data_IF_635125908367
#
_entry.id   IF_635125908367
#
_cell.length_a   1.000
_cell.length_b   1.000
_cell.length_c   1.000
_cell.angle_alpha   90.00
_cell.angle_beta   90.00
_cell.angle_gamma   90.00
#
_symmetry.space_group_name_H-M   'P 1'
#
loop_
_entity.id
_entity.type
_entity.pdbx_description
1 polymer ?
#
# COMPACT_ATOMS: atom_id res chain seq x y z
N UNK A 1 59.87 -69.82 14.42
CA UNK A 1 60.07 -68.94 13.51
C UNK A 1 58.74 -68.57 12.99
N UNK A 2 58.13 -67.55 12.65
CA UNK A 2 57.54 -66.07 11.54
C UNK A 2 57.01 -66.87 10.23
N UNK A 3 55.77 -66.67 10.55
CA UNK A 3 55.37 -65.36 9.79
C UNK A 3 55.50 -65.57 8.34
N UNK A 4 54.27 -64.65 7.42
CA UNK A 4 52.97 -63.79 7.23
C UNK A 4 52.19 -64.33 6.41
N UNK A 5 50.66 -63.79 6.14
CA UNK A 5 49.76 -62.90 5.58
C UNK A 5 48.38 -64.13 5.57
N UNK A 6 47.33 -63.55 4.90
CA UNK A 6 46.68 -62.21 5.70
C UNK A 6 45.17 -62.03 4.78
N UNK A 7 44.38 -61.23 5.45
CA UNK A 7 43.36 -60.27 4.84
C UNK A 7 42.03 -61.83 4.22
N UNK A 8 41.20 -61.76 5.20
CA UNK A 8 39.69 -62.64 4.54
C UNK A 8 39.02 -60.67 4.10
N UNK A 9 37.78 -60.66 3.61
CA UNK A 9 37.02 -62.13 2.68
C UNK A 9 35.28 -61.54 2.39
N UNK A 10 35.41 -62.06 1.09
CA UNK A 10 34.69 -61.63 0.09
C UNK A 10 33.21 -60.76 0.46
N UNK A 11 32.34 -60.12 -0.51
CA UNK A 11 31.02 -59.23 0.00
C UNK A 11 30.13 -59.74 -1.12
N UNK A 12 29.00 -60.01 -0.65
CA UNK A 12 27.97 -59.81 -1.59
C UNK A 12 26.76 -59.32 -1.69
N UNK A 13 26.47 -58.66 -2.40
CA UNK A 13 24.90 -57.61 -2.30
C UNK A 13 24.00 -58.19 -2.11
N UNK A 14 23.02 -57.89 -0.85
CA UNK A 14 21.23 -58.10 -1.00
C UNK A 14 20.61 -56.90 -0.21
N UNK A 15 19.52 -56.27 -1.13
CA UNK A 15 18.64 -55.15 -0.87
C UNK A 15 17.54 -55.52 0.03
N UNK A 16 17.77 -54.82 0.98
CA UNK A 16 16.31 -54.62 1.40
C UNK A 16 15.06 -53.46 1.97
N UNK A 17 13.87 -53.80 1.11
CA UNK A 17 12.91 -53.38 1.49
C UNK A 17 12.16 -52.51 2.55
N UNK A 18 12.10 -51.43 2.42
CA UNK A 18 11.40 -50.20 4.29
C UNK A 18 9.93 -50.27 3.86
N UNK A 19 9.71 -50.73 5.26
CA UNK A 19 7.59 -50.76 5.11
C UNK A 19 7.55 -49.52 5.47
N UNK A 20 6.60 -48.89 5.25
CA UNK A 20 5.77 -47.11 4.43
C UNK A 20 5.58 -46.77 5.91
N UNK A 21 6.07 -45.37 6.12
CA UNK A 21 5.35 -44.23 7.36
C UNK A 21 4.32 -43.69 6.84
N UNK A 22 3.04 -43.88 6.91
CA UNK A 22 1.69 -42.58 6.65
C UNK A 22 2.45 -41.50 7.50
N UNK A 23 2.91 -40.33 6.56
CA UNK A 23 3.00 -39.33 6.75
C UNK A 23 1.50 -38.63 6.62
N UNK A 24 0.37 -38.48 7.09
CA UNK A 24 -0.42 -37.67 7.28
C UNK A 24 -0.10 -36.11 7.20
N UNK A 25 0.02 -35.71 5.86
CA UNK A 25 0.39 -34.21 5.39
C UNK A 25 -0.38 -33.37 6.03
N UNK A 26 -0.69 -33.07 6.94
CA UNK A 26 -0.87 -31.64 7.43
C UNK A 26 -1.12 -30.49 6.19
N UNK A 27 -1.98 -30.58 5.36
CA UNK A 27 -1.92 -29.23 4.46
C UNK A 27 -2.83 -28.45 5.44
N UNK A 28 -1.57 -27.14 5.68
CA UNK A 28 -1.78 -26.00 6.17
C UNK A 28 -2.64 -25.39 4.60
N UNK A 29 -3.60 -25.29 5.02
CA UNK A 29 -4.63 -24.17 3.53
C UNK A 29 -4.23 -23.04 4.15
N UNK A 30 -3.26 -22.44 3.52
CA UNK A 30 -2.73 -20.93 3.83
C UNK A 30 -3.86 -20.48 2.90
N UNK A 31 -4.31 -20.01 4.05
CA UNK A 31 -5.74 -19.08 2.60
C UNK A 31 -5.09 -17.97 2.34
N UNK A 32 -4.07 -17.66 1.53
CA UNK A 32 -3.70 -16.61 0.87
C UNK A 32 -4.76 -15.66 0.30
N UNK A 33 -4.54 -14.71 0.62
CA UNK A 33 -5.69 -13.68 -0.54
C UNK A 33 -5.02 -13.85 -1.47
N UNK A 34 -6.01 -14.09 -3.06
CA UNK A 34 -5.45 -13.95 -3.88
C UNK A 34 -5.06 -12.63 -4.52
N UNK A 35 -3.27 -13.41 -4.71
CA UNK A 35 -2.56 -12.43 -5.37
C UNK A 35 -3.02 -11.87 -6.27
N UNK A 36 -3.52 -10.93 -6.76
CA UNK A 36 -4.01 -10.00 -7.79
C UNK A 36 -2.41 -9.04 -8.59
N UNK A 37 -2.44 -9.52 -9.81
CA UNK A 37 -1.40 -8.76 -11.10
C UNK A 37 -1.98 -7.57 -10.81
N UNK A 38 -0.56 -6.64 -10.87
CA UNK A 38 -0.59 -5.09 -10.96
C UNK A 38 -1.74 -4.40 -10.58
N UNK A 39 -2.05 -4.23 -9.03
CA UNK A 39 -3.50 -4.34 -8.27
C UNK A 39 -3.73 -2.70 -8.34
N UNK A 40 -3.42 -1.92 -9.25
CA UNK A 40 -3.96 -0.14 -9.19
C UNK A 40 -5.60 0.28 -8.83
N UNK A 41 -5.13 0.97 -7.55
CA UNK A 41 -6.43 1.19 -7.15
C UNK A 41 -6.48 3.00 -7.72
N UNK A 42 -7.82 3.68 -7.36
CA UNK A 42 -7.64 5.43 -7.64
C UNK A 42 -8.36 5.40 -5.76
N UNK A 43 -7.90 6.70 -5.50
CA UNK A 43 -8.13 6.90 -3.94
C UNK A 43 -9.54 8.13 -4.18
N UNK A 44 -11.10 7.71 -4.09
CA UNK A 44 -12.04 8.38 -4.21
C UNK A 44 -11.88 9.48 -2.59
N UNK A 45 -11.22 11.21 -3.68
CA UNK A 45 -11.06 12.06 -2.58
C UNK A 45 -12.51 12.65 -2.38
N UNK A 46 -12.95 13.40 -1.32
CA UNK A 46 -14.32 14.19 -1.37
C UNK A 46 -14.33 15.41 -0.88
N UNK A 47 -13.06 16.20 -0.63
CA UNK A 47 -12.92 17.45 0.00
C UNK A 47 -13.39 18.58 -1.29
N UNK A 48 -14.25 18.36 -1.64
CA UNK A 48 -14.90 19.44 -2.72
C UNK A 48 -16.34 19.18 -3.17
N UNK A 49 -16.95 20.02 -3.49
CA UNK A 49 -18.46 20.74 -3.23
C UNK A 49 -19.36 20.63 -4.28
N UNK A 50 -18.53 19.88 -5.58
CA UNK A 50 -18.96 20.05 -7.02
C UNK A 50 -18.90 18.73 -7.59
N UNK A 51 -18.68 17.53 -7.24
CA UNK A 51 -18.53 16.41 -7.35
C UNK A 51 -19.58 15.48 -8.43
N UNK A 52 -19.53 14.58 -8.86
CA UNK A 52 -20.65 13.55 -9.49
C UNK A 52 -21.61 13.10 -8.14
N UNK A 53 -22.40 12.22 -8.38
CA UNK A 53 -22.67 11.46 -7.44
C UNK A 53 -22.35 10.37 -7.73
N UNK A 54 -22.56 9.48 -6.36
CA UNK A 54 -21.30 8.18 -5.86
C UNK A 54 -21.87 6.82 -6.95
N UNK A 55 -23.21 7.01 -7.30
CA UNK A 55 -23.41 6.28 -8.81
C UNK A 55 -22.43 5.51 -9.78
N UNK A 56 -22.86 7.67 -10.70
CA UNK A 56 -21.99 7.88 -11.42
C UNK A 56 -20.40 7.72 -11.27
N UNK A 57 -19.84 7.81 -9.75
CA UNK A 57 -18.57 7.58 -9.64
C UNK A 57 -17.91 6.26 -9.95
N UNK A 58 -19.16 5.66 -9.17
CA UNK A 58 -18.61 3.65 -9.12
C UNK A 58 -19.30 3.40 -10.42
N UNK A 59 -19.86 3.86 -11.10
CA UNK A 59 -19.97 3.28 -12.82
C UNK A 59 -18.59 3.66 -13.77
N UNK A 60 -18.16 5.16 -13.32
CA UNK A 60 -17.10 5.29 -14.03
C UNK A 60 -15.55 4.64 -13.62
N UNK A 61 -15.29 4.36 -12.69
CA UNK A 61 -14.36 3.23 -11.97
C UNK A 61 -14.39 1.57 -12.88
N UNK A 62 -15.69 1.19 -13.04
CA UNK A 62 -16.07 -0.19 -13.31
C UNK A 62 -15.78 0.78 -15.06
N UNK A 63 -16.03 1.75 -15.42
CA UNK A 63 -15.61 1.87 -17.37
C UNK A 63 -14.25 2.16 -17.43
N UNK A 64 -13.25 2.57 -16.10
CA UNK A 64 -12.20 2.84 -16.33
C UNK A 64 -11.30 1.23 -15.88
N UNK A 65 -11.66 0.52 -15.72
CA UNK A 65 -11.47 -1.08 -15.64
C UNK A 65 -10.49 -0.60 -14.32
N UNK A 66 -10.78 0.49 -13.35
CA UNK A 66 -10.16 0.39 -11.86
C UNK A 66 -10.67 -0.49 -11.06
N UNK A 67 -9.97 -1.26 -10.48
CA UNK A 67 -10.76 -2.37 -9.67
C UNK A 67 -10.81 -2.17 -8.18
N UNK A 68 -10.49 -1.48 -7.34
CA UNK A 68 -9.62 -0.59 -6.57
C UNK A 68 -9.52 0.39 -6.17
N UNK A 69 -10.64 1.04 -5.04
CA UNK A 69 -11.26 2.30 -3.87
C UNK A 69 -10.59 2.64 -2.75
N UNK A 70 -9.98 3.81 -2.31
CA UNK A 70 -9.42 4.11 -1.14
C UNK A 70 -10.59 5.29 -0.98
N UNK A 71 -11.23 5.27 0.37
CA UNK A 71 -12.25 5.90 0.77
C UNK A 71 -11.59 6.77 2.16
N UNK A 72 -11.20 7.86 2.07
CA UNK A 72 -11.01 8.23 3.65
C UNK A 72 -11.60 8.35 4.72
N UNK A 73 -13.09 8.40 4.29
CA UNK A 73 -14.22 8.33 5.93
C UNK A 73 -15.31 6.94 5.36
N UNK A 74 -15.76 6.86 6.47
CA UNK A 74 -17.15 6.28 6.37
C UNK A 74 -17.96 6.62 5.33
N UNK A 75 -18.80 6.92 4.14
CA UNK A 75 -19.55 7.49 3.52
C UNK A 75 -20.61 6.38 3.00
N UNK A 76 -21.67 6.84 3.50
CA UNK A 76 -22.69 5.38 3.36
C UNK A 76 -23.60 5.14 2.56
N UNK A 77 -23.51 6.81 1.34
CA UNK A 77 -24.20 6.78 -0.08
C UNK A 77 -23.01 6.26 -1.01
N UNK A 78 -21.66 6.24 -1.06
CA UNK A 78 -20.58 5.23 -1.74
C UNK A 78 -20.70 3.76 -1.10
N UNK A 79 -20.49 3.56 -0.15
CA UNK A 79 -21.05 2.02 0.41
C UNK A 79 -21.72 1.51 -0.44
N UNK A 80 -23.46 2.73 -0.45
CA UNK A 80 -24.22 1.93 -0.90
C UNK A 80 -24.63 1.35 -2.46
N UNK A 81 -23.70 2.73 -3.31
CA UNK A 81 -23.19 2.64 -4.62
C UNK A 81 -22.14 1.18 -5.21
N UNK A 82 -21.37 1.27 -3.56
CA UNK A 82 -20.54 -0.11 -4.44
C UNK A 82 -21.00 -1.31 -4.04
N UNK A 83 -22.45 -1.67 -3.51
CA UNK A 83 -22.77 -2.53 -3.51
C UNK A 83 -22.45 -3.63 -4.70
N UNK A 84 -22.33 -4.81 -4.96
CA UNK A 84 -22.21 -5.59 -5.58
C UNK A 84 -21.06 -5.14 -7.20
N UNK A 85 -20.48 -4.23 -6.83
CA UNK A 85 -19.78 -3.23 -7.98
C UNK A 85 -18.58 -4.18 -8.38
N UNK A 86 -17.96 -5.30 -7.33
CA UNK A 86 -17.19 -5.88 -7.80
C UNK A 86 -15.73 -4.84 -7.11
N UNK A 87 -15.66 -4.05 -7.02
CA UNK A 87 -14.47 -3.23 -6.76
C UNK A 87 -13.88 -3.71 -5.25
N UNK A 88 -12.84 -3.79 -4.88
CA UNK A 88 -12.25 -3.63 -3.49
C UNK A 88 -11.96 -2.34 -2.89
N UNK A 89 -12.45 -2.23 -1.65
CA UNK A 89 -12.84 -1.38 -0.58
C UNK A 89 -11.56 -1.02 0.32
N UNK A 90 -10.72 0.24 0.33
CA UNK A 90 -9.88 0.18 1.68
C UNK A 90 -11.22 1.48 2.33
N UNK A 91 -11.28 1.06 3.76
CA UNK A 91 -12.34 2.23 4.12
C UNK A 91 -11.24 2.31 5.64
N UNK A 92 -11.43 4.14 4.92
CA UNK A 92 -10.69 4.78 6.13
C UNK A 92 -11.83 4.86 7.45
N UNK A 93 -11.35 5.17 8.57
CA UNK A 93 -11.64 5.96 9.90
C UNK A 93 -11.49 7.40 10.06
N UNK A 94 -12.52 8.35 10.18
CA UNK A 94 -12.02 9.70 10.55
C UNK A 94 -10.45 9.78 11.80
N UNK A 95 -9.89 11.05 11.31
CA UNK A 95 -8.98 10.85 12.33
C UNK A 95 -9.43 11.66 13.45
N UNK A 96 -10.17 12.19 13.44
CA UNK A 96 -10.81 12.71 14.55
C UNK A 96 -11.80 11.79 16.04
N UNK A 97 -12.00 10.67 14.61
CA UNK A 97 -12.30 9.22 15.72
C UNK A 97 -11.44 8.46 16.59
N UNK A 98 -10.13 8.75 15.89
CA UNK A 98 -8.94 7.80 16.59
C UNK A 98 -9.19 7.57 18.47
N UNK A 99 -9.22 8.44 18.75
CA UNK A 99 -9.20 8.79 20.47
C UNK A 99 -10.43 7.87 20.88
N UNK A 100 -11.50 7.88 20.23
CA UNK A 100 -12.63 7.13 20.55
C UNK A 100 -12.97 5.90 20.17
N UNK A 101 -12.51 5.69 19.17
CA UNK A 101 -12.13 4.37 18.63
C UNK A 101 -11.12 3.61 19.78
N UNK A 102 -9.64 4.27 20.07
CA UNK A 102 -8.97 3.70 20.91
C UNK A 102 -9.31 3.64 22.67
N UNK A 103 -10.36 4.27 22.78
CA UNK A 103 -10.52 4.67 24.25
C UNK A 103 -11.84 3.90 24.98
N UNK A 104 -12.89 3.84 23.53
CA UNK A 104 -14.38 3.10 23.68
C UNK A 104 -14.20 1.71 22.92
N UNK A 105 -14.26 0.77 23.63
CA UNK A 105 -14.29 -0.57 22.69
C UNK A 105 -16.35 -0.47 22.55
N UNK A 106 -16.96 0.27 22.59
CA UNK A 106 -18.38 0.02 22.58
C UNK A 106 -18.50 1.30 21.18
N UNK A 107 -18.13 2.07 21.64
CA UNK A 107 -17.71 3.17 19.65
C UNK A 107 -17.39 2.61 18.86
N UNK A 108 -16.46 1.17 18.98
CA UNK A 108 -16.04 0.76 18.18
C UNK A 108 -16.57 -0.46 17.57
N UNK A 109 -16.87 -1.06 18.42
CA UNK A 109 -18.37 -1.60 18.01
C UNK A 109 -19.88 -1.23 17.15
N UNK A 110 -19.96 -0.04 17.48
CA UNK A 110 -21.57 0.96 16.75
C UNK A 110 -20.74 1.23 15.47
N UNK A 111 -19.45 1.56 15.44
CA UNK A 111 -18.78 2.23 14.34
C UNK A 111 -18.72 1.31 13.01
N UNK A 112 -18.40 -0.06 13.64
CA UNK A 112 -18.42 -1.48 12.61
C UNK A 112 -19.87 -1.56 12.15
N UNK A 113 -21.21 -1.89 13.51
CA UNK A 113 -22.01 -2.17 13.14
C UNK A 113 -23.19 -1.23 12.14
N UNK A 114 -22.25 0.39 11.84
CA UNK A 114 -22.89 1.17 11.08
C UNK A 114 -22.45 1.29 9.90
N UNK A 115 -21.04 0.92 9.38
CA UNK A 115 -20.16 1.53 8.51
C UNK A 115 -19.63 0.38 8.04
N UNK A 116 -19.38 -0.70 8.20
CA UNK A 116 -19.16 -2.24 7.82
C UNK A 116 -20.03 -3.51 7.85
N UNK A 117 -21.03 -3.58 8.96
CA UNK A 117 -22.01 -4.62 9.12
C UNK A 117 -23.01 -4.90 7.99
N UNK A 118 -23.75 -3.32 7.29
CA UNK A 118 -24.61 -2.97 6.56
C UNK A 118 -24.16 -3.34 5.35
N UNK A 119 -23.10 -3.60 5.02
CA UNK A 119 -22.23 -3.68 3.62
C UNK A 119 -21.30 -4.84 3.34
N UNK A 120 -21.57 -5.84 4.42
CA UNK A 120 -20.58 -7.05 4.41
C UNK A 120 -21.25 -7.95 3.64
N UNK A 121 -20.44 -8.55 2.33
CA UNK A 121 -21.10 -9.75 1.85
C UNK A 121 -21.61 -8.78 0.39
N UNK A 122 -21.71 -7.58 0.38
CA UNK A 122 -22.06 -6.52 -0.79
C UNK A 122 -21.05 -5.69 -1.46
N UNK A 123 -20.29 -5.66 -0.12
CA UNK A 123 -19.23 -4.82 -0.74
C UNK A 123 -18.13 -5.47 -0.57
N UNK A 124 -16.57 -5.29 -1.13
CA UNK A 124 -15.36 -6.48 -0.45
C UNK A 124 -14.73 -5.32 -0.51
N UNK A 125 -14.88 -5.52 1.21
CA UNK A 125 -13.47 -4.75 1.63
C UNK A 125 -12.55 -5.51 1.67
N UNK A 126 -11.57 -5.20 1.40
CA UNK A 126 -10.13 -5.41 1.41
C UNK A 126 -8.96 -4.70 2.82
N UNK A 127 -9.53 -3.79 3.42
CA UNK A 127 -8.67 -2.74 4.40
C UNK A 127 -10.12 -2.03 5.17
N UNK A 128 -9.89 -2.19 6.62
CA UNK A 128 -9.80 -0.92 7.53
C UNK A 128 -8.85 -0.60 8.00
N UNK A 129 -8.92 1.24 7.69
CA UNK A 129 -7.78 1.92 8.05
C UNK A 129 -7.74 3.02 9.33
N UNK A 130 -7.75 2.47 10.03
CA UNK A 130 -7.52 3.18 11.68
C UNK A 130 -6.52 4.75 10.86
N UNK A 131 -7.04 6.00 10.83
CA UNK A 131 -6.46 6.81 10.51
C UNK A 131 -5.24 6.94 9.40
N UNK A 132 -5.09 8.27 9.05
CA UNK A 132 -4.17 8.54 7.86
C UNK A 132 -3.48 9.71 8.35
N UNK A 133 -2.08 9.21 8.25
CA UNK A 133 -1.18 10.57 8.54
C UNK A 133 -0.41 10.96 9.51
N UNK A 134 -1.34 10.54 10.67
CA UNK A 134 -1.65 10.84 12.02
C UNK A 134 -0.24 10.52 12.94
N UNK A 135 0.92 10.07 12.36
CA UNK A 135 2.02 9.29 12.92
C UNK A 135 3.02 10.14 12.24
N UNK A 136 4.02 11.25 13.05
CA UNK A 136 4.14 11.16 14.49
C UNK A 136 3.83 12.29 15.13
N UNK A 137 2.29 12.34 14.91
CA UNK A 137 1.38 13.60 15.55
C UNK A 137 1.08 13.47 16.71
N UNK A 138 -0.08 14.32 17.82
CA UNK A 138 -0.44 14.00 18.81
C UNK A 138 -1.21 12.83 19.09
N UNK A 139 -2.05 12.82 18.07
CA UNK A 139 -2.93 11.26 17.88
C UNK A 139 -2.28 10.05 17.70
N UNK A 140 -1.16 9.84 17.42
CA UNK A 140 -0.46 8.69 16.83
C UNK A 140 -0.85 7.52 17.90
N UNK A 141 -0.62 7.97 19.07
CA UNK A 141 -0.91 7.19 20.32
C UNK A 141 -2.19 6.37 20.73
N UNK A 142 -3.20 6.62 19.90
CA UNK A 142 -4.40 6.11 19.75
C UNK A 142 -4.42 5.12 18.71
N UNK A 143 -3.32 5.42 17.91
CA UNK A 143 -3.60 4.47 16.06
C UNK A 143 -3.97 2.71 16.25
N UNK A 144 -2.61 2.07 17.51
CA UNK A 144 -2.42 0.79 17.91
C UNK A 144 -3.95 0.35 18.40
N UNK A 145 -4.29 0.99 19.67
CA UNK A 145 -5.58 1.08 20.59
C UNK A 145 -7.10 0.71 19.61
N UNK A 146 -6.98 1.51 18.72
CA UNK A 146 -8.23 1.70 17.83
C UNK A 146 -8.29 0.53 16.84
N UNK A 147 -7.21 0.25 16.04
CA UNK A 147 -7.00 -1.03 15.54
C UNK A 147 -7.27 -2.22 16.32
N UNK A 148 -6.88 -2.42 17.67
CA UNK A 148 -7.16 -3.70 18.42
C UNK A 148 -8.56 -3.86 18.21
N UNK A 149 -9.14 -2.62 18.53
CA UNK A 149 -10.72 -2.44 18.93
C UNK A 149 -11.73 -2.91 17.79
N UNK A 150 -11.42 -1.80 16.73
CA UNK A 150 -12.00 -2.69 15.56
C UNK A 150 -12.09 -3.77 15.02
N UNK A 151 -10.27 -4.50 15.19
CA UNK A 151 -10.28 -5.74 14.76
C UNK A 151 -11.36 -6.62 15.45
N UNK A 152 -11.88 -6.06 16.95
CA UNK A 152 -11.94 -6.91 17.91
C UNK A 152 -13.70 -6.64 17.56
N UNK A 153 -13.94 -5.92 17.19
CA UNK A 153 -15.52 -5.08 17.11
C UNK A 153 -16.23 -6.26 14.98
N UNK A 154 -15.11 -6.17 14.01
CA UNK A 154 -15.41 -6.81 13.13
C UNK A 154 -15.80 -8.51 13.25
N UNK A 155 -14.70 -8.75 14.51
CA UNK A 155 -14.83 -10.39 14.68
C UNK A 155 -16.06 -10.43 15.48
N UNK A 156 -16.81 -9.66 15.88
CA UNK A 156 -17.74 -9.53 17.12
C UNK A 156 -18.92 -9.59 16.23
N UNK A 157 -18.93 -8.95 15.32
CA UNK A 157 -19.76 -8.63 14.15
C UNK A 157 -20.15 -9.65 13.22
N UNK A 158 -19.29 -11.13 13.42
CA UNK A 158 -19.13 -12.08 12.42
C UNK A 158 -18.59 -11.85 10.94
N UNK A 159 -18.12 -10.65 10.26
CA UNK A 159 -17.37 -9.59 9.39
C UNK A 159 -15.89 -10.28 9.60
N UNK A 160 -15.71 -11.27 8.56
CA UNK A 160 -14.56 -12.20 8.02
C UNK A 160 -13.74 -12.04 7.09
N UNK A 161 -12.54 -11.66 6.75
CA UNK A 161 -11.82 -11.68 5.50
C UNK A 161 -11.26 -10.19 5.05
N UNK A 162 -11.47 -9.33 6.29
CA UNK A 162 -11.16 -7.94 6.17
C UNK A 162 -10.34 -7.56 7.55
N UNK A 163 -8.76 -6.83 7.37
CA UNK A 163 -7.44 -6.92 7.34
C UNK A 163 -7.85 -5.50 8.05
N UNK A 164 -7.48 -4.96 9.30
CA UNK A 164 -7.48 -3.71 9.81
C UNK A 164 -5.55 -3.14 9.67
N UNK A 165 -5.74 -2.39 9.08
CA UNK A 165 -4.21 -1.37 9.25
C UNK A 165 -4.60 0.18 9.63
N UNK A 166 -3.21 0.69 8.73
CA UNK A 166 -3.52 2.31 9.11
C UNK A 166 -2.41 2.65 8.45
N UNK A 167 -2.43 3.83 7.53
CA UNK A 167 -1.62 4.75 6.56
C UNK A 167 -0.52 6.06 6.87
N UNK A 168 0.30 5.39 6.82
CA UNK A 168 1.58 6.61 7.22
C UNK A 168 2.07 7.12 6.18
N UNK A 169 2.30 8.56 6.34
CA UNK A 169 3.02 9.72 5.40
C UNK A 169 4.79 8.64 5.00
N UNK A 170 5.30 9.33 4.52
CA UNK A 170 7.29 9.19 4.45
C UNK A 170 7.33 9.98 5.67
N UNK A 171 7.08 10.85 6.64
CA UNK A 171 7.27 11.60 7.93
C UNK A 171 7.66 10.81 8.84
N UNK A 172 7.61 8.96 8.81
CA UNK A 172 7.54 8.60 9.64
C UNK A 172 9.11 8.02 9.71
N UNK A 173 9.69 8.79 8.49
CA UNK A 173 10.84 7.85 8.39
C UNK A 173 12.16 9.14 8.67
N UNK A 174 13.16 8.74 9.41
CA UNK A 174 14.56 9.52 9.84
C UNK A 174 15.67 9.74 9.60
N UNK A 175 15.94 8.18 8.61
CA UNK A 175 16.93 8.15 7.49
C UNK A 175 16.24 7.95 6.73
N UNK A 176 16.64 7.83 5.52
CA UNK A 176 15.54 7.51 4.05
C UNK A 176 16.78 6.91 2.90
N UNK A 177 17.78 8.00 2.81
CA UNK A 177 19.19 8.06 2.01
C UNK A 177 19.94 7.37 2.77
N UNK A 178 21.23 6.20 2.33
CA UNK A 178 20.28 5.44 0.74
C UNK A 178 19.42 4.65 1.20
N UNK A 179 18.57 3.89 0.56
CA UNK A 179 17.57 2.97 0.85
C UNK A 179 17.76 2.12 2.13
N UNK A 180 18.73 1.14 1.94
CA UNK A 180 19.10 0.55 2.97
C UNK A 180 19.29 0.85 4.41
N UNK A 181 19.23 2.41 4.56
CA UNK A 181 19.79 2.96 5.61
C UNK A 181 18.29 3.83 6.00
N UNK A 182 17.40 3.61 5.31
CA UNK A 182 15.70 3.36 5.88
C UNK A 182 15.55 3.08 7.84
N UNK A 183 15.40 3.53 7.90
CA UNK A 183 14.74 3.71 9.55
C UNK A 183 13.60 5.00 9.93
N UNK A 184 13.09 4.53 11.10
CA UNK A 184 11.47 5.38 11.86
C UNK A 184 12.22 6.67 12.06
N UNK A 185 12.00 7.78 12.21
CA UNK A 185 12.06 8.98 13.13
C UNK A 185 12.50 8.42 14.67
N UNK A 186 12.48 9.32 15.41
CA UNK A 186 13.09 8.85 17.07
C UNK A 186 11.30 9.38 17.43
N UNK A 187 10.64 10.00 16.87
CA UNK A 187 9.47 10.42 16.93
C UNK A 187 8.59 9.41 16.85
N UNK A 188 8.54 8.80 15.67
CA UNK A 188 7.81 7.37 15.23
C UNK A 188 8.46 6.37 15.75
N UNK A 189 9.49 6.28 15.69
CA UNK A 189 9.18 4.66 16.36
C UNK A 189 9.17 3.95 17.01
N UNK A 190 8.63 4.93 18.49
CA UNK A 190 7.90 4.63 19.74
C UNK A 190 6.29 3.56 19.23
N UNK A 191 5.99 4.69 18.63
CA UNK A 191 4.67 3.93 18.14
C UNK A 191 4.65 3.27 16.71
N UNK A 192 5.64 3.42 16.17
CA UNK A 192 5.30 2.16 14.66
C UNK A 192 6.04 0.73 15.04
N UNK A 193 7.06 0.64 16.15
CA UNK A 193 7.58 -0.46 16.14
C UNK A 193 6.37 -1.45 16.87
N UNK A 194 5.58 -1.07 17.48
CA UNK A 194 4.42 -1.93 18.45
C UNK A 194 3.31 -2.20 17.17
N UNK A 195 3.10 -1.20 16.42
CA UNK A 195 1.97 -1.28 15.25
C UNK A 195 2.60 -2.42 14.02
N UNK A 196 3.95 -1.97 13.58
CA UNK A 196 4.57 -3.26 12.54
C UNK A 196 4.31 -4.30 12.98
N UNK A 197 4.41 -4.58 14.67
CA UNK A 197 4.40 -6.05 15.00
C UNK A 197 3.48 -6.50 14.96
N UNK A 198 2.27 -5.75 15.84
CA UNK A 198 0.92 -6.05 15.66
C UNK A 198 0.71 -6.39 14.29
N UNK A 199 0.93 -5.75 13.02
CA UNK A 199 0.29 -5.76 11.66
C UNK A 199 0.88 -7.24 10.99
N UNK A 200 2.20 -7.28 11.59
CA UNK A 200 2.92 -8.58 11.11
C UNK A 200 2.37 -10.32 11.52
N UNK A 201 1.78 -9.88 13.51
CA UNK A 201 1.39 -11.12 13.76
C UNK A 201 -0.65 -11.08 13.40
N UNK A 202 -1.18 -10.23 12.29
CA UNK A 202 -2.02 -10.62 11.58
C UNK A 202 -2.36 -10.71 10.35
N UNK A 203 -1.02 -10.88 9.36
CA UNK A 203 -1.16 -10.97 8.32
C UNK A 203 -1.48 -9.76 7.64
N UNK A 204 -1.26 -8.51 7.98
CA UNK A 204 -2.09 -7.06 7.75
C UNK A 204 -0.77 -6.28 7.20
N UNK A 205 -1.00 -5.49 6.15
CA UNK A 205 -0.05 -4.74 5.71
C UNK A 205 -0.12 -3.68 6.13
N UNK A 206 0.91 -3.04 5.71
CA UNK A 206 0.92 -1.43 6.60
C UNK A 206 0.98 -0.31 5.04
N UNK A 207 0.14 0.54 5.17
CA UNK A 207 -0.40 1.52 4.58
C UNK A 207 0.82 2.25 4.32
N UNK A 208 1.09 2.99 2.90
CA UNK A 208 1.76 3.99 3.04
C UNK A 208 2.21 5.01 2.02
N UNK A 209 1.77 6.14 1.92
CA UNK A 209 1.70 7.31 1.35
C UNK A 209 3.11 7.48 0.74
N UNK A 210 3.24 7.87 -0.51
CA UNK A 210 4.06 7.93 -1.49
C UNK A 210 4.35 8.92 -2.32
N UNK A 211 4.66 9.93 -2.08
CA UNK A 211 4.97 11.11 -3.40
C UNK A 211 6.30 11.31 -3.74
N UNK A 212 6.88 11.15 -4.53
CA UNK A 212 8.16 11.83 -5.09
C UNK A 212 8.04 12.89 -5.53
N UNK A 213 6.89 13.69 -6.00
CA UNK A 213 6.90 15.05 -6.03
C UNK A 213 7.01 15.75 -5.20
N UNK A 214 6.26 15.82 -3.51
CA UNK A 214 7.04 16.76 -2.55
C UNK A 214 8.43 16.95 -2.81
N UNK A 215 8.98 15.35 -2.76
CA UNK A 215 10.64 15.12 -2.64
C UNK A 215 11.52 15.90 -3.64
N UNK A 216 10.60 16.02 -5.12
CA UNK A 216 11.18 16.57 -5.69
C UNK A 216 11.15 18.52 -5.63
N UNK A 217 9.89 19.12 -5.61
CA UNK A 217 9.83 20.26 -5.24
C UNK A 217 9.90 21.01 -4.18
N UNK A 218 10.34 20.04 -3.22
CA UNK A 218 11.17 20.19 -1.92
C UNK A 218 12.25 20.59 -1.82
N UNK A 219 13.14 19.56 -3.13
CA UNK A 219 14.97 19.52 -3.38
C UNK A 219 15.40 20.81 -3.88
N UNK A 220 14.89 21.93 -4.17
CA UNK A 220 15.61 23.49 -4.53
C UNK A 220 16.71 22.67 -5.60
N UNK A 221 15.96 21.83 -6.43
CA UNK A 221 16.71 20.89 -7.56
C UNK A 221 17.37 20.35 -7.65
N UNK A 222 17.87 19.73 -6.21
CA UNK A 222 18.56 18.27 -5.91
C UNK A 222 18.18 17.18 -6.21
N UNK A 223 16.79 17.12 -6.81
CA UNK A 223 16.17 15.95 -6.99
C UNK A 223 15.88 16.20 -8.61
N UNK A 224 16.49 15.39 -9.45
CA UNK A 224 16.08 15.53 -10.55
C UNK A 224 14.66 14.84 -11.40
N UNK A 225 14.14 15.75 -12.12
CA UNK A 225 12.62 15.46 -12.16
C UNK A 225 12.17 13.96 -13.06
N UNK A 226 13.48 13.41 -13.54
CA UNK A 226 13.14 12.17 -14.34
C UNK A 226 13.30 10.90 -13.39
N UNK A 227 14.07 11.43 -12.27
CA UNK A 227 13.84 10.36 -11.33
C UNK A 227 12.82 10.36 -10.40
N UNK A 228 12.51 11.41 -10.62
CA UNK A 228 10.84 11.83 -9.27
C UNK A 228 9.67 11.18 -10.18
N UNK A 229 9.89 11.52 -11.85
CA UNK A 229 8.67 10.86 -12.48
C UNK A 229 8.91 9.56 -13.20
N UNK A 230 9.43 8.32 -12.49
CA UNK A 230 9.70 7.18 -12.81
C UNK A 230 10.15 7.14 -14.19
N UNK A 231 10.86 7.91 -14.86
CA UNK A 231 11.19 7.83 -16.55
C UNK A 231 12.27 6.65 -16.44
N UNK A 232 11.86 6.37 -17.76
CA UNK A 232 12.80 5.32 -18.51
C UNK A 232 14.05 6.11 -19.04
N UNK A 233 15.32 5.14 -18.92
CA UNK A 233 16.70 5.46 -19.66
C UNK A 233 16.45 5.89 -20.63
N UNK A 234 16.84 7.37 -21.24
CA UNK A 234 16.72 8.22 -22.23
C UNK A 234 15.83 8.96 -22.81
N UNK A 235 14.53 9.23 -21.71
CA UNK A 235 13.60 9.95 -21.44
C UNK A 235 13.73 11.43 -21.34
N UNK A 236 12.61 12.03 -21.69
CA UNK A 236 12.89 13.30 -22.17
C UNK A 236 12.88 14.48 -20.70
N UNK A 237 13.24 13.68 -19.83
CA UNK A 237 13.85 14.21 -18.53
C UNK A 237 14.79 13.60 -18.05
N UNK A 238 15.71 14.91 -17.34
CA UNK A 238 17.51 14.13 -17.16
C UNK A 238 17.23 12.37 -15.84
N UNK A 239 17.40 11.65 -15.50
CA UNK A 239 17.84 10.69 -15.01
C UNK A 239 18.81 10.50 -14.15
N UNK A 240 18.65 10.59 -12.38
CA UNK A 240 19.56 10.42 -11.79
C UNK A 240 19.46 8.60 -11.34
N UNK A 241 20.53 7.83 -10.62
CA UNK A 241 19.91 6.86 -10.31
C UNK A 241 21.25 6.86 -8.77
N UNK A 242 20.47 6.21 -7.34
CA UNK A 242 21.03 5.95 -6.54
C UNK A 242 21.40 4.30 -6.85
N UNK A 243 22.59 3.89 -6.31
CA UNK A 243 23.42 2.80 -5.92
C UNK A 243 23.51 2.58 -4.28
N UNK A 244 22.93 1.60 -4.40
CA UNK A 244 23.10 0.68 -2.32
C UNK A 244 23.05 -0.52 -2.55
N UNK A 245 24.09 -0.80 -1.69
CA UNK A 245 23.71 -2.32 -1.20
C UNK A 245 24.10 -3.38 -2.61
N UNK A 246 24.40 -2.84 -3.93
CA UNK A 246 24.33 -3.62 -4.88
C UNK A 246 22.94 -3.76 -5.56
N UNK A 247 22.28 -2.67 -5.43
CA UNK A 247 21.30 -2.70 -6.09
C UNK A 247 21.55 -1.12 -6.30
N UNK A 248 20.42 -0.74 -7.67
CA UNK A 248 20.47 0.60 -8.34
C UNK A 248 19.46 1.16 -8.35
N UNK A 249 18.69 1.55 -8.10
CA UNK A 249 17.49 2.32 -7.62
C UNK A 249 17.04 3.11 -8.91
N UNK A 250 16.61 3.43 -9.84
CA UNK A 250 16.57 4.15 -11.74
C UNK A 250 15.12 5.56 -11.42
N UNK A 251 14.77 5.18 -9.86
CA UNK A 251 12.99 6.23 -9.78
C UNK A 251 12.79 6.35 -8.35
N UNK A 252 12.75 7.44 -7.79
CA UNK A 252 12.46 7.63 -6.07
C UNK A 252 11.15 7.11 -6.01
N UNK A 253 10.05 5.98 -6.54
CA UNK A 253 9.09 5.41 -5.83
C UNK A 253 9.72 4.10 -5.51
N UNK A 254 10.52 3.71 -5.86
CA UNK A 254 11.12 2.43 -5.24
C UNK A 254 12.18 2.67 -4.34
N UNK A 255 12.54 4.12 -4.07
CA UNK A 255 13.74 4.65 -3.17
C UNK A 255 13.14 4.71 -2.01
N UNK A 256 11.91 5.20 -1.73
CA UNK A 256 10.74 5.46 -0.50
C UNK A 256 10.40 3.85 -0.33
N UNK A 257 9.64 2.74 -1.26
CA UNK A 257 9.60 1.63 -0.59
C UNK A 257 10.00 1.12 0.15
N UNK A 258 11.38 1.12 -0.59
CA UNK A 258 12.14 -0.01 -0.14
C UNK A 258 12.95 0.73 1.17
N UNK A 259 13.30 2.44 0.97
CA UNK A 259 13.75 2.11 2.64
C UNK A 259 12.25 2.51 3.54
N UNK A 260 11.25 2.81 3.55
CA UNK A 260 9.91 2.25 4.20
C UNK A 260 9.87 0.69 4.63
N UNK A 261 10.26 -0.36 3.69
CA UNK A 261 11.05 -1.68 4.01
C UNK A 261 12.33 -1.45 5.10
N UNK A 262 13.00 -1.24 4.84
CA UNK A 262 14.09 -1.04 5.53
C UNK A 262 14.26 -0.68 7.37
N UNK A 263 12.85 0.21 7.30
CA UNK A 263 12.09 1.10 8.36
C UNK A 263 11.96 -0.03 9.35
N UNK A 264 10.82 -0.82 8.46
CA UNK A 264 10.49 -1.86 9.52
C UNK A 264 11.36 -3.19 9.62
N UNK A 265 12.39 -3.57 8.90
CA UNK A 265 12.96 -4.35 9.01
C UNK A 265 13.75 -3.63 9.93
N UNK A 266 14.21 -2.70 10.39
CA UNK A 266 15.02 -2.11 11.52
C UNK A 266 14.25 -2.21 12.98
N UNK A 267 12.76 -2.08 12.66
CA UNK A 267 11.97 -2.27 13.77
C UNK A 267 11.54 -3.60 14.21
N UNK A 268 12.34 -4.51 13.93
CA UNK A 268 12.66 -6.33 13.68
C UNK A 268 11.57 -6.89 13.47
N UNK A 269 11.03 -6.25 12.44
CA UNK A 269 9.49 -6.93 11.08
C UNK A 269 10.36 -7.37 10.38
N UNK A 270 10.35 -8.69 9.70
CA UNK A 270 10.94 -9.18 8.69
C UNK A 270 9.31 -9.46 7.76
N UNK A 271 9.74 -9.05 6.18
CA UNK A 271 8.90 -9.33 5.14
C UNK A 271 7.21 -8.98 5.50
N UNK A 272 7.32 -7.35 6.17
CA UNK A 272 6.05 -7.53 5.91
C UNK A 272 5.06 -6.44 4.92
N UNK A 273 3.83 -6.80 4.78
CA UNK A 273 3.61 -6.43 2.97
C UNK A 273 3.21 -4.84 3.55
N UNK A 274 3.64 -3.92 2.28
CA UNK A 274 3.22 -3.01 2.45
C UNK A 274 2.41 -2.54 1.12
N UNK A 275 1.26 -1.77 1.10
CA UNK A 275 0.46 -1.19 -0.02
C UNK A 275 0.85 0.53 -0.24
N UNK A 276 1.29 0.84 -1.21
CA UNK A 276 1.29 2.27 -1.62
C UNK A 276 -0.59 2.62 -1.36
N UNK A 277 -0.50 3.48 -0.41
CA UNK A 277 -1.76 3.77 -0.24
C UNK A 277 -2.49 5.29 -0.65
N UNK A 278 -1.69 5.89 -1.10
CA UNK A 278 -1.70 7.06 -2.38
C UNK A 278 -0.28 7.23 -2.71
N UNK A 279 -0.31 7.61 -3.75
CA UNK A 279 0.56 8.08 -5.02
C UNK A 279 0.06 8.77 -5.74
N UNK A 280 1.00 10.04 -6.40
CA UNK A 280 0.58 10.91 -7.59
C UNK A 280 1.33 12.45 -7.46
N UNK A 281 0.78 13.08 -9.06
CA UNK A 281 1.53 14.06 -9.15
C UNK A 281 0.10 15.10 -9.47
N UNK A 282 0.78 16.28 -9.03
CA UNK A 282 0.03 17.48 -9.22
C UNK A 282 -0.09 18.22 -10.67
N UNK A 283 -1.88 18.44 -11.46
CA UNK A 283 -1.36 18.91 -12.37
C UNK A 283 -1.53 19.96 -12.87
N UNK A 284 -1.61 21.20 -12.29
CA UNK A 284 -0.95 22.55 -11.74
C UNK A 284 -1.29 23.22 -9.97
N UNK A 285 -1.53 24.41 -9.85
CA UNK A 285 -1.24 24.98 -8.37
C UNK A 285 -0.16 25.53 -8.16
N UNK A 286 0.69 26.30 -8.64
CA UNK A 286 1.30 26.59 -8.94
C UNK A 286 2.79 26.24 -8.46
N UNK A 287 2.90 24.84 -8.16
CA UNK A 287 4.06 24.32 -7.77
C UNK A 287 5.03 23.82 -8.74
N UNK A 288 6.68 24.07 -8.09
CA UNK A 288 7.62 23.27 -9.39
C UNK A 288 6.98 21.76 -9.98
N UNK A 289 7.47 21.93 -11.18
CA UNK A 289 7.20 20.49 -11.79
C UNK A 289 5.53 20.12 -11.81
N UNK A 290 4.67 20.99 -11.63
CA UNK A 290 2.78 20.79 -11.42
C UNK A 290 2.31 20.97 -12.71
N UNK A 291 2.78 20.80 -13.42
CA UNK A 291 1.96 20.20 -14.99
C UNK A 291 0.82 18.84 -15.09
N UNK A 292 0.07 19.33 -16.77
CA UNK A 292 -0.74 18.21 -16.80
C UNK A 292 0.37 17.05 -17.85
N UNK A 293 1.36 17.40 -18.17
CA UNK A 293 2.57 16.37 -18.82
C UNK A 293 3.22 16.13 -17.78
N UNK A 294 3.32 16.19 -16.49
CA UNK A 294 4.49 15.41 -15.75
C UNK A 294 3.19 14.79 -14.99
N UNK A 295 1.98 15.17 -14.44
CA UNK A 295 0.91 14.39 -14.15
C UNK A 295 0.43 12.84 -14.73
N UNK A 296 0.55 13.52 -16.11
CA UNK A 296 0.00 12.33 -16.70
C UNK A 296 1.62 10.96 -16.76
N UNK A 297 3.09 11.61 -16.99
CA UNK A 297 4.18 10.78 -17.19
C UNK A 297 3.90 10.02 -15.82
N UNK A 298 4.01 10.58 -14.74
CA UNK A 298 4.09 10.58 -13.35
C UNK A 298 3.34 9.14 -13.08
N UNK A 299 1.93 9.46 -13.56
CA UNK A 299 1.15 8.33 -12.71
C UNK A 299 0.80 7.04 -14.30
N UNK A 300 0.76 7.32 -15.39
CA UNK A 300 1.09 6.22 -16.22
C UNK A 300 2.52 5.62 -16.22
N UNK A 301 3.64 6.26 -15.67
CA UNK A 301 4.68 5.24 -15.20
C UNK A 301 4.61 4.36 -14.44
N UNK A 302 3.64 4.96 -13.24
CA UNK A 302 3.77 4.24 -11.98
C UNK A 302 2.75 3.13 -12.43
N UNK A 303 1.54 3.20 -13.02
CA UNK A 303 0.69 2.06 -13.67
C UNK A 303 1.94 0.73 -14.61
N UNK A 304 2.83 1.39 -15.09
CA UNK A 304 3.14 -0.14 -15.95
C UNK A 304 4.86 -0.57 -15.17
N UNK A 305 5.02 0.65 -14.09
CA UNK A 305 5.89 -0.10 -12.96
C UNK A 305 5.72 -0.99 -11.80
N UNK A 306 4.27 -1.07 -11.02
CA UNK A 306 4.04 -1.23 -9.84
C UNK A 306 4.37 -2.93 -10.47
N UNK A 307 3.84 -3.01 -11.18
CA UNK A 307 3.70 -4.80 -11.13
C UNK A 307 5.23 -5.57 -11.30
N UNK A 308 6.42 -4.78 -11.69
CA UNK A 308 7.75 -5.24 -11.32
C UNK A 308 8.52 -5.52 -10.19
N UNK A 309 7.75 -4.92 -8.89
CA UNK A 309 8.04 -4.84 -7.82
C UNK A 309 9.46 -3.55 -7.57
N UNK A 310 10.32 -3.33 -6.67
CA UNK A 310 11.44 -2.92 -6.21
C UNK A 310 12.57 -3.53 -6.09
N UNK A 311 13.47 -2.61 -6.70
CA UNK A 311 14.94 -3.43 -6.50
C UNK A 311 15.44 -4.03 -5.44
N UNK A 312 15.10 -4.28 -4.37
CA UNK A 312 15.10 -4.96 -3.27
C UNK A 312 13.61 -6.32 -3.07
N UNK A 313 12.77 -6.09 -4.20
CA UNK A 313 12.07 -7.13 -3.99
C UNK A 313 11.37 -7.24 -5.31
N UNK A 314 12.40 -7.78 -6.13
CA UNK A 314 12.23 -7.66 -7.58
C UNK A 314 11.02 -8.54 -7.59
N UNK A 315 9.91 -8.93 -8.69
CA UNK A 315 8.96 -9.44 -9.84
C UNK A 315 7.88 -10.07 -8.01
N UNK A 316 7.68 -8.82 -7.29
CA UNK A 316 6.37 -8.69 -6.30
C UNK A 316 5.62 -7.45 -6.45
N UNK A 317 4.62 -7.46 -6.70
CA UNK A 317 3.91 -6.43 -7.44
C UNK A 317 3.29 -5.46 -6.30
N UNK A 318 3.55 -4.64 -6.36
CA UNK A 318 3.25 -3.24 -5.13
C UNK A 318 1.61 -3.12 -5.28
N UNK A 319 0.61 -3.22 -4.51
CA UNK A 319 0.08 -2.91 -4.52
C UNK A 319 -0.29 -1.50 -3.86
N UNK A 320 -1.15 -0.70 -5.15
CA UNK A 320 -0.70 1.08 -5.65
C UNK A 320 -2.13 1.85 -5.80
N UNK A 321 -2.54 2.85 -4.99
CA UNK A 321 -3.85 3.91 -5.13
C UNK A 321 -2.98 4.71 -5.97
N UNK A 322 -3.53 4.93 -6.85
CA UNK A 322 -3.22 6.61 -7.44
C UNK A 322 -4.46 7.54 -6.63
N UNK A 323 -3.94 8.75 -6.16
CA UNK A 323 -4.04 10.06 -5.60
C UNK A 323 -4.32 11.20 -6.96
N UNK A 324 -5.29 11.55 -7.20
CA UNK A 324 -6.87 10.76 -6.81
C UNK A 324 -7.92 11.41 -7.98
N UNK A 325 -8.81 10.36 -7.63
CA UNK A 325 -10.15 10.33 -8.73
C UNK A 325 -10.48 11.84 -8.98
N UNK A 326 -10.47 12.61 -8.80
CA UNK A 326 -11.18 13.93 -9.18
C UNK A 326 -10.10 15.56 -8.47
N UNK A 327 -10.27 16.13 -8.95
CA UNK A 327 -9.43 17.98 -8.44
C UNK A 327 -10.75 18.35 -7.13
N UNK A 328 -9.87 18.55 -6.18
CA UNK A 328 -10.88 18.77 -4.76
C UNK A 328 -11.04 20.08 -4.43
N UNK A 329 -11.94 20.75 -4.97
CA UNK A 329 -11.98 21.98 -4.70
C UNK A 329 -11.83 22.75 -3.45
N UNK A 330 -12.14 22.35 -2.25
CA UNK A 330 -12.54 23.10 -0.81
C UNK A 330 -10.70 22.29 -0.48
N UNK A 331 -10.14 21.78 -0.63
CA UNK A 331 -8.66 21.71 -0.05
C UNK A 331 -7.69 22.59 -0.29
N UNK A 332 -6.99 22.85 0.47
CA UNK A 332 -5.83 23.91 0.66
C UNK A 332 -5.68 25.06 -0.94
N UNK A 333 -5.10 25.93 -1.21
CA UNK A 333 -5.18 26.52 -2.24
C UNK A 333 -3.85 26.25 -2.58
N UNK A 334 -3.26 25.96 -4.10
CA UNK A 334 -2.31 25.28 -4.85
C UNK A 334 -2.56 23.95 -5.10
N UNK A 335 -1.16 23.21 -5.15
CA UNK A 335 -1.03 22.22 -6.00
C UNK A 335 -2.10 21.25 -5.44
N UNK A 336 -2.80 21.25 -4.17
CA UNK A 336 -3.34 20.02 -3.11
C UNK A 336 -5.14 20.22 -4.17
N UNK A 337 -5.50 20.92 -4.91
CA UNK A 337 -6.76 21.46 -5.73
C UNK A 337 -6.29 20.46 -7.18
N UNK A 338 -5.57 19.75 -7.37
CA UNK A 338 -4.71 19.78 -8.79
C UNK A 338 -4.18 18.29 -8.84
N UNK A 339 -4.55 17.61 -7.88
CA UNK A 339 -4.34 15.94 -7.95
C UNK A 339 -5.40 14.95 -8.88
N UNK A 340 -6.13 15.58 -9.44
CA UNK A 340 -7.40 14.70 -10.08
C UNK A 340 -6.82 13.70 -11.55
N UNK A 341 -7.20 12.78 -11.37
CA UNK A 341 -6.92 12.24 -12.69
C UNK A 341 -8.28 13.01 -13.83
N UNK A 342 -9.17 13.11 -12.96
CA UNK A 342 -10.44 13.41 -13.49
C UNK A 342 -10.89 14.99 -13.36
N UNK A 343 -11.83 15.99 -13.88
CA UNK A 343 -12.26 17.08 -13.52
C UNK A 343 -13.66 16.39 -12.86
N UNK A 344 -14.24 17.70 -12.02
CA UNK A 344 -15.64 17.21 -11.39
C UNK A 344 -16.73 17.01 -12.61
N UNK A 345 -16.36 17.28 -14.05
CA UNK A 345 -17.86 16.85 -14.51
C UNK A 345 -17.29 15.65 -15.64
N UNK A 346 -16.28 14.93 -14.86
CA UNK A 346 -16.08 13.86 -15.65
C UNK A 346 -15.24 13.48 -16.55
N UNK A 347 -13.94 14.68 -16.74
CA UNK A 347 -13.68 14.81 -18.28
C UNK A 347 -12.17 14.40 -17.79
N UNK A 348 -11.16 14.15 -19.12
CA UNK A 348 -10.03 13.77 -18.30
C UNK A 348 -9.00 14.98 -18.39
N UNK A 349 -8.30 14.87 -17.06
CA UNK A 349 -7.61 15.83 -17.00
C UNK A 349 -6.28 15.64 -18.06
N UNK A 350 -5.96 14.16 -17.87
CA UNK A 350 -5.13 14.06 -18.66
C UNK A 350 -5.12 11.89 -18.81
N UNK A 351 -5.36 11.23 -20.05
CA UNK A 351 -5.84 10.23 -19.68
C UNK A 351 -4.77 9.45 -19.14
N UNK A 352 -5.25 8.22 -18.39
CA UNK A 352 -4.33 7.01 -17.33
C UNK A 352 -4.66 5.97 -18.43
N UNK A 353 -3.53 4.60 -18.76
CA UNK A 353 -4.02 3.66 -19.44
C UNK A 353 -3.86 2.42 -18.22
N UNK A 354 -4.73 2.24 -17.28
CA UNK A 354 -5.16 0.97 -16.42
C UNK A 354 -4.81 0.02 -17.11
N UNK A 355 -4.89 -0.58 -18.14
CA UNK A 355 -4.82 -1.83 -18.70
C UNK A 355 -3.24 -1.73 -18.80
N UNK A 356 -2.54 -1.10 -18.74
CA UNK A 356 -0.86 -1.60 -19.20
C UNK A 356 -0.48 -2.01 -17.57
N UNK A 357 -1.09 -2.29 -16.52
CA UNK A 357 -0.73 -2.91 -15.19
C UNK A 357 -1.01 -4.27 -15.45
N UNK A 358 -2.02 -4.59 -16.45
CA UNK A 358 -2.25 -6.15 -16.62
C UNK A 358 -1.62 -6.79 -17.26
N UNK A 359 -0.39 -6.45 -17.81
CA UNK A 359 0.71 -6.92 -19.18
C UNK A 359 2.05 -7.84 -18.77
N UNK A 360 1.72 -8.21 -17.28
CA UNK A 360 3.26 -8.76 -16.88
C UNK A 360 3.12 -9.85 -15.98
#
# INVERSE_FOLDING_TARGET
MAAVAAAAAAGAMTKTAAPWVLACGFLLCLAGFPGTEGAIGVNYGMVANNLPAPEQVISMYKAKNISYVRLFHPDTAVLTALRGSGIGVVLGTLNEDLQRLASDPSYAASWVATNVQPFAGAVQFRYINAGNEVIPGDSASHVLPAMQNLESALRSARVTGVAVTTAVATAVLGASYPPSQGAFSEAAAPVMAPIVSYLSSKGAPLLVNVYPYFAYSGSAGQVALGYALLSAAGGAAPASTVTDGGVVYTNMFDAIVDATHAAVEKAGVQGLELVVSETGWPSGGGGDGATVENAAAYNNNVVRHVGGGTPRRPGKPVETYLFAMFNENQKAEGVEQHFGLFQPDMSEVYHVDFTAGSSS
#
